data_IF_377352332425
#
_entry.id   IF_377352332425
#
_cell.length_a   1.000
_cell.length_b   1.000
_cell.length_c   1.000
_cell.angle_alpha   90.00
_cell.angle_beta   90.00
_cell.angle_gamma   90.00
#
_symmetry.space_group_name_H-M   'P 1'
#
loop_
_entity.id
_entity.type
_entity.pdbx_description
1 polymer ?
#
# COMPACT_ATOMS: atom_id res chain seq x y z
N UNK A 1 7.61 11.06 34.78
CA UNK A 1 8.42 9.27 34.76
C UNK A 1 8.92 9.13 34.10
N UNK A 2 10.66 8.26 33.76
CA UNK A 2 11.57 8.31 32.83
C UNK A 2 11.14 7.22 31.89
N UNK A 3 10.96 6.65 30.72
CA UNK A 3 11.04 5.28 30.37
C UNK A 3 12.12 4.76 30.60
N UNK A 4 11.95 3.61 30.88
CA UNK A 4 13.07 2.69 31.05
C UNK A 4 13.29 1.85 30.29
N UNK A 5 12.98 1.32 29.24
CA UNK A 5 13.01 0.77 28.11
C UNK A 5 12.28 1.01 26.56
N UNK A 6 13.06 0.86 25.59
CA UNK A 6 12.19 1.20 24.28
C UNK A 6 10.81 0.89 24.43
N UNK A 7 10.12 -0.62 24.70
CA UNK A 7 8.94 -0.95 24.77
C UNK A 7 7.87 0.26 25.57
N UNK A 8 8.62 0.65 26.80
CA UNK A 8 7.88 1.61 27.59
C UNK A 8 7.85 2.83 26.72
N UNK A 9 8.81 3.26 26.32
CA UNK A 9 8.55 4.61 24.98
C UNK A 9 7.65 4.22 24.16
N UNK A 10 7.62 2.94 23.42
CA UNK A 10 7.16 3.03 22.46
C UNK A 10 5.04 3.22 23.21
N UNK A 11 5.22 2.48 24.08
CA UNK A 11 3.39 1.93 24.62
C UNK A 11 3.33 3.88 24.86
N UNK A 12 4.37 4.43 25.30
CA UNK A 12 3.72 5.95 25.86
C UNK A 12 3.24 7.08 24.58
N UNK A 13 4.30 6.64 23.63
CA UNK A 13 3.87 7.55 22.31
C UNK A 13 2.38 6.41 21.61
N UNK A 14 1.63 5.57 22.19
CA UNK A 14 1.20 4.76 21.69
C UNK A 14 1.29 4.17 20.79
N UNK A 15 2.50 4.18 20.45
CA UNK A 15 3.13 3.27 19.21
C UNK A 15 3.51 1.96 19.52
N UNK A 16 2.39 0.79 19.26
CA UNK A 16 2.64 -0.51 19.12
C UNK A 16 2.97 -1.40 18.13
N UNK A 17 4.14 -1.61 17.68
CA UNK A 17 4.51 -1.70 16.07
C UNK A 17 3.91 -3.30 15.76
N UNK A 18 4.28 -3.95 17.41
CA UNK A 18 3.65 -5.88 17.21
C UNK A 18 2.59 -5.61 16.97
N UNK A 19 1.33 -4.56 16.78
CA UNK A 19 -0.41 -4.48 16.98
C UNK A 19 -0.30 -4.65 15.72
N UNK A 20 -0.01 -3.97 14.71
CA UNK A 20 0.41 -4.01 13.20
C UNK A 20 0.97 -5.14 12.12
N UNK A 21 1.82 -5.83 13.08
CA UNK A 21 2.56 -6.90 12.41
C UNK A 21 1.64 -8.22 12.09
N UNK A 22 1.42 -8.76 11.10
CA UNK A 22 0.55 -9.65 10.35
C UNK A 22 1.51 -11.12 10.10
N UNK A 23 1.87 -11.89 11.29
CA UNK A 23 2.83 -13.02 10.62
C UNK A 23 2.26 -14.12 9.59
N UNK A 24 2.47 -13.57 8.41
CA UNK A 24 1.50 -15.24 7.43
C UNK A 24 2.83 -16.05 6.97
N UNK A 25 2.38 -17.54 7.36
CA UNK A 25 3.03 -18.44 7.10
C UNK A 25 3.20 -19.01 5.72
N UNK A 26 4.41 -19.26 5.45
CA UNK A 26 4.27 -19.52 3.85
C UNK A 26 4.82 -20.89 3.79
N UNK A 27 4.09 -21.54 2.39
CA UNK A 27 4.12 -22.83 1.66
C UNK A 27 5.95 -22.50 1.10
N UNK A 28 6.93 -23.52 1.44
CA UNK A 28 8.48 -23.33 1.29
C UNK A 28 8.60 -24.29 -0.09
N UNK A 29 7.64 -24.38 -1.25
CA UNK A 29 7.44 -24.46 -2.61
C UNK A 29 7.16 -23.28 -3.17
N UNK A 30 5.31 -23.24 -3.18
CA UNK A 30 4.97 -22.13 -3.91
C UNK A 30 5.07 -20.32 -3.67
N UNK A 31 5.95 -20.83 -2.06
CA UNK A 31 5.18 -19.40 -1.46
C UNK A 31 3.94 -18.51 -1.06
N UNK A 32 3.15 -19.82 -1.21
CA UNK A 32 1.56 -18.89 -0.82
C UNK A 32 1.47 -18.54 0.35
N UNK A 33 1.25 -17.24 0.79
CA UNK A 33 0.76 -16.85 2.53
C UNK A 33 -0.36 -17.22 2.74
N UNK A 34 -0.56 -17.26 3.56
CA UNK A 34 -1.43 -18.21 4.80
C UNK A 34 -1.87 -17.46 6.22
N UNK A 35 -2.90 -17.09 6.34
CA UNK A 35 -3.32 -16.32 7.33
C UNK A 35 -3.17 -17.32 8.85
N UNK A 36 -2.41 -16.36 9.82
CA UNK A 36 -2.01 -17.20 11.11
C UNK A 36 -2.76 -17.60 11.97
N UNK A 37 -4.04 -17.20 11.69
CA UNK A 37 -5.51 -17.68 12.33
C UNK A 37 -5.43 -19.85 11.77
N UNK A 38 -5.08 -19.93 10.72
CA UNK A 38 -5.50 -20.86 10.31
C UNK A 38 -4.30 -22.13 10.81
N UNK A 39 -3.92 -22.09 11.23
CA UNK A 39 -1.92 -22.94 11.10
C UNK A 39 -2.74 -23.64 12.22
N UNK A 40 -3.72 -23.76 13.01
CA UNK A 40 -4.51 -25.16 13.75
C UNK A 40 -5.43 -25.81 13.63
N UNK A 41 -6.42 -25.15 12.49
CA UNK A 41 -7.88 -25.59 11.53
C UNK A 41 -7.29 -26.15 11.07
N UNK A 42 -5.82 -26.24 10.30
CA UNK A 42 -5.15 -27.45 8.91
C UNK A 42 -4.72 -28.72 9.61
N UNK A 43 -6.09 -30.09 8.93
CA UNK A 43 -5.51 -30.85 9.17
C UNK A 43 -4.12 -31.23 8.71
N UNK A 44 -3.86 -31.11 7.54
CA UNK A 44 -2.29 -31.77 7.55
C UNK A 44 -1.22 -30.22 7.17
N UNK A 45 0.19 -31.00 7.40
CA UNK A 45 1.58 -30.09 6.97
C UNK A 45 1.21 -29.92 5.63
N UNK A 46 0.56 -30.26 4.72
CA UNK A 46 0.63 -30.20 3.28
C UNK A 46 -0.08 -28.85 2.74
N UNK A 47 0.45 -28.29 2.10
CA UNK A 47 0.01 -27.15 1.08
C UNK A 47 -1.66 -27.27 0.63
N UNK A 48 -2.43 -26.60 1.01
CA UNK A 48 -3.76 -26.60 -0.01
C UNK A 48 -4.20 -26.37 -1.51
N UNK A 49 -2.76 -25.95 -1.74
CA UNK A 49 -2.89 -25.57 -3.20
C UNK A 49 -2.69 -26.73 -3.84
N UNK A 50 -3.77 -26.64 -5.36
CA UNK A 50 -3.13 -27.93 -6.25
C UNK A 50 -2.13 -28.00 -6.99
N UNK A 51 -1.56 -29.33 -6.81
CA UNK A 51 -0.13 -29.78 -7.38
C UNK A 51 1.17 -28.85 -6.53
N UNK A 52 0.89 -28.42 -5.42
CA UNK A 52 1.78 -28.09 -4.72
C UNK A 52 2.33 -29.41 -3.64
N UNK A 53 3.66 -29.79 -3.81
CA UNK A 53 3.47 -30.69 -2.66
C UNK A 53 4.61 -30.25 -1.77
N UNK A 54 4.66 -29.03 -1.30
CA UNK A 54 4.99 -28.01 -0.74
C UNK A 54 4.28 -28.39 0.77
N UNK A 55 5.34 -27.74 2.40
CA UNK A 55 5.08 -28.16 3.56
C UNK A 55 4.52 -26.56 4.04
N UNK A 56 3.77 -26.67 5.22
CA UNK A 56 3.50 -25.37 6.00
C UNK A 56 4.36 -25.25 7.13
N UNK A 57 4.07 -26.19 8.13
CA UNK A 57 4.86 -26.06 9.00
C UNK A 57 5.48 -27.63 9.45
N UNK A 58 6.19 -27.52 10.74
CA UNK A 58 6.28 -28.80 11.18
C UNK A 58 5.80 -29.23 12.21
N UNK A 59 6.06 -30.37 12.96
CA UNK A 59 4.72 -30.81 14.19
C UNK A 59 5.81 -31.63 15.01
N UNK A 60 6.32 -30.88 16.33
CA UNK A 60 7.10 -31.55 17.49
C UNK A 60 6.25 -32.17 18.54
N UNK A 61 5.88 -33.15 18.95
CA UNK A 61 5.42 -33.86 19.95
C UNK A 61 6.42 -33.64 21.54
N UNK A 62 5.54 -32.53 22.54
CA UNK A 62 6.35 -32.29 23.62
C UNK A 62 6.09 -33.03 24.74
N UNK A 63 6.90 -33.06 25.69
CA UNK A 63 7.28 -34.09 26.82
C UNK A 63 5.74 -34.60 27.30
N UNK A 64 4.63 -33.59 27.32
CA UNK A 64 3.15 -33.55 27.77
C UNK A 64 2.21 -34.62 26.83
N UNK A 65 2.87 -34.96 25.40
CA UNK A 65 2.11 -35.55 24.44
C UNK A 65 1.00 -34.35 23.37
N UNK A 66 1.42 -33.18 23.86
CA UNK A 66 0.80 -32.26 23.44
C UNK A 66 1.71 -31.89 22.14
N UNK A 67 1.00 -31.68 20.69
CA UNK A 67 1.86 -31.40 19.31
C UNK A 67 2.25 -29.25 19.69
N UNK A 68 2.83 -29.30 19.21
CA UNK A 68 3.02 -27.93 18.46
C UNK A 68 3.44 -28.13 17.22
N UNK A 69 2.87 -27.18 16.55
CA UNK A 69 3.01 -26.42 15.26
C UNK A 69 3.49 -25.44 15.21
N UNK A 70 4.81 -25.84 14.25
CA UNK A 70 5.89 -24.48 13.43
C UNK A 70 5.66 -24.14 12.13
N UNK A 71 5.54 -23.04 12.58
CA UNK A 71 5.62 -22.74 10.67
C UNK A 71 7.46 -22.51 10.37
N UNK A 72 6.96 -23.34 8.89
CA UNK A 72 8.43 -23.31 8.55
C UNK A 72 8.83 -22.28 8.21
N UNK A 73 8.05 -21.47 7.52
CA UNK A 73 8.27 -19.95 6.93
C UNK A 73 7.26 -19.05 7.56
N UNK A 74 8.24 -17.83 7.76
CA UNK A 74 7.14 -16.51 8.17
C UNK A 74 7.68 -15.48 7.68
N UNK A 75 6.40 -14.63 6.75
CA UNK A 75 6.40 -13.57 6.17
C UNK A 75 6.15 -12.67 7.65
N UNK A 76 6.34 -11.71 8.11
CA UNK A 76 5.97 -10.52 8.91
C UNK A 76 5.30 -9.56 7.57
N UNK A 77 4.23 -8.96 7.86
CA UNK A 77 3.81 -7.81 6.90
C UNK A 77 2.83 -7.17 7.88
N UNK A 78 2.93 -5.71 7.42
CA UNK A 78 1.86 -4.62 7.59
C UNK A 78 0.84 -4.46 6.86
N UNK A 79 -0.33 -3.58 7.85
CA UNK A 79 -1.57 -3.24 6.36
C UNK A 79 -0.72 -1.92 6.42
N UNK A 80 -0.90 -1.34 4.45
CA UNK A 80 -0.16 -0.25 4.63
C UNK A 80 -1.06 1.24 5.32
N UNK A 81 -2.37 0.59 4.74
CA UNK A 81 -3.04 1.94 4.99
C UNK A 81 -3.25 2.35 6.17
N UNK A 82 -3.58 1.57 7.56
CA UNK A 82 -3.18 1.92 9.02
C UNK A 82 -2.08 2.45 9.00
N UNK A 83 -1.10 1.53 8.96
CA UNK A 83 0.17 2.22 8.85
C UNK A 83 1.00 3.61 8.41
N UNK A 84 0.43 3.61 7.42
CA UNK A 84 0.55 5.08 6.80
C UNK A 84 -0.12 6.19 7.38
N UNK A 85 -1.57 6.12 8.21
CA UNK A 85 -3.01 6.51 8.56
C UNK A 85 -1.67 7.00 10.42
N UNK A 86 -1.24 6.10 10.75
CA UNK A 86 -0.43 6.57 11.82
C UNK A 86 0.66 7.54 11.97
N UNK A 87 1.72 6.65 11.01
CA UNK A 87 2.74 7.95 10.35
C UNK A 87 2.00 8.91 10.21
N UNK A 88 1.06 9.48 9.79
CA UNK A 88 -0.07 11.25 9.26
C UNK A 88 -0.07 11.50 10.52
N UNK A 89 -0.46 10.64 11.49
CA UNK A 89 -0.85 11.06 13.01
C UNK A 89 0.25 11.51 14.18
N UNK A 90 1.08 11.07 12.93
CA UNK A 90 2.59 11.27 14.73
C UNK A 90 2.63 12.69 14.73
N UNK A 91 3.16 13.48 16.07
CA UNK A 91 3.10 14.74 15.90
C UNK A 91 4.26 15.06 15.11
N UNK A 92 4.35 16.65 14.59
CA UNK A 92 5.20 16.97 14.13
C UNK A 92 5.48 16.09 12.13
N UNK A 93 4.99 15.05 12.05
CA UNK A 93 5.11 14.33 10.61
C UNK A 93 4.14 15.47 9.78
N UNK A 94 3.60 15.96 10.13
CA UNK A 94 2.72 16.51 8.74
C UNK A 94 3.63 18.01 8.12
N UNK A 95 4.28 18.27 9.35
CA UNK A 95 5.59 19.49 9.28
C UNK A 95 6.35 18.94 8.61
N UNK A 96 7.22 17.99 8.83
CA UNK A 96 8.06 17.12 8.37
C UNK A 96 7.94 17.15 6.84
N UNK A 97 6.88 16.33 6.32
CA UNK A 97 6.03 16.00 5.19
C UNK A 97 6.28 17.51 4.38
N UNK A 98 6.28 18.46 4.70
CA UNK A 98 6.28 19.99 4.06
C UNK A 98 7.88 20.66 4.30
N UNK A 99 8.60 19.56 4.71
CA UNK A 99 9.69 20.26 4.67
C UNK A 99 10.58 20.13 3.06
N UNK A 100 9.89 19.49 2.16
CA UNK A 100 10.52 19.82 0.64
C UNK A 100 10.16 21.35 0.33
N UNK A 101 8.74 22.05 0.76
CA UNK A 101 8.30 23.37 0.15
C UNK A 101 9.71 24.22 0.92
N UNK A 102 10.30 24.61 -0.45
CA UNK A 102 11.14 26.19 0.24
C UNK A 102 10.21 27.26 0.34
N UNK A 103 10.44 27.67 1.30
CA UNK A 103 10.15 29.13 2.64
C UNK A 103 9.89 30.48 1.50
N UNK A 104 8.85 31.04 0.92
CA UNK A 104 9.16 32.10 -0.15
C UNK A 104 8.91 31.40 -1.38
N UNK A 105 9.08 30.75 -1.86
CA UNK A 105 8.64 29.75 -3.46
C UNK A 105 7.53 29.08 -3.09
N UNK A 106 7.44 28.25 -2.43
CA UNK A 106 6.22 27.05 -2.44
C UNK A 106 5.01 28.07 -0.88
N UNK A 107 3.99 28.76 -1.60
CA UNK A 107 3.25 28.98 -0.38
C UNK A 107 2.29 28.13 -0.21
N UNK A 108 1.72 27.65 1.09
CA UNK A 108 0.51 26.97 1.09
C UNK A 108 -0.82 27.00 0.76
N UNK A 109 -1.04 26.86 -0.96
CA UNK A 109 -1.95 27.15 -1.44
C UNK A 109 -2.30 25.71 -2.38
N UNK A 110 -3.41 25.79 -2.61
CA UNK A 110 -3.35 24.90 -3.58
C UNK A 110 -2.28 25.34 -5.34
N UNK A 111 -2.47 24.35 -5.52
CA UNK A 111 -1.07 24.46 -7.08
C UNK A 111 -1.91 24.14 -7.76
N UNK A 112 -2.10 24.89 -8.77
CA UNK A 112 -3.09 24.99 -9.53
C UNK A 112 -2.28 23.59 -10.41
N UNK A 113 -2.80 23.05 -11.06
CA UNK A 113 -2.25 22.32 -12.76
C UNK A 113 -1.09 22.99 -13.04
N UNK A 114 -0.01 21.99 -13.55
CA UNK A 114 0.98 23.13 -14.15
C UNK A 114 0.51 23.18 -15.85
N UNK A 115 0.09 24.79 -16.31
CA UNK A 115 0.16 24.94 -17.50
C UNK A 115 1.26 24.32 -18.40
N UNK A 116 0.45 23.93 -19.60
CA UNK A 116 0.78 22.82 -20.31
C UNK A 116 2.53 23.06 -20.75
N UNK A 117 3.37 22.19 -21.23
CA UNK A 117 4.85 21.46 -21.63
C UNK A 117 6.03 22.98 -21.90
N UNK A 118 5.47 24.32 -21.28
CA UNK A 118 6.38 25.22 -21.46
C UNK A 118 7.39 25.64 -20.15
N UNK A 119 6.83 24.75 -18.98
CA UNK A 119 7.45 24.62 -17.80
C UNK A 119 8.79 23.79 -18.00
N UNK A 120 9.75 24.39 -18.08
CA UNK A 120 11.09 23.88 -17.44
C UNK A 120 11.36 22.49 -16.81
N UNK A 121 10.25 22.76 -15.74
CA UNK A 121 10.11 21.65 -14.60
C UNK A 121 8.91 20.27 -15.56
N UNK A 122 9.13 20.42 -16.31
CA UNK A 122 7.97 19.29 -17.08
C UNK A 122 8.72 17.74 -17.50
N UNK A 123 8.82 16.76 -16.48
CA UNK A 123 9.38 15.66 -16.40
C UNK A 123 9.39 14.60 -17.51
N UNK A 124 8.19 15.12 -17.94
CA UNK A 124 7.87 14.17 -19.26
C UNK A 124 7.54 14.96 -20.35
N UNK A 125 8.26 15.52 -21.35
CA UNK A 125 8.52 16.33 -22.47
C UNK A 125 8.07 15.68 -23.41
N UNK A 126 7.94 14.46 -23.70
CA UNK A 126 7.79 13.04 -24.09
C UNK A 126 6.43 12.31 -23.52
N UNK A 127 5.37 12.61 -24.38
CA UNK A 127 3.82 11.66 -23.57
C UNK A 127 4.22 9.71 -23.66
N UNK A 128 5.28 9.97 -24.54
CA UNK A 128 5.00 8.33 -24.78
C UNK A 128 5.98 7.76 -23.55
N UNK A 129 7.10 8.21 -22.62
CA UNK A 129 7.51 8.11 -21.80
C UNK A 129 6.80 6.89 -20.41
N UNK A 130 6.92 6.14 -20.12
CA UNK A 130 6.18 5.39 -19.01
C UNK A 130 7.18 5.35 -18.02
N UNK A 131 6.54 5.75 -16.92
CA UNK A 131 6.84 5.46 -15.04
C UNK A 131 7.39 4.24 -14.86
N UNK A 132 8.23 4.38 -14.91
CA UNK A 132 8.95 3.18 -14.24
C UNK A 132 9.44 2.85 -13.07
N UNK A 133 9.35 3.80 -11.85
CA UNK A 133 9.36 3.64 -10.22
C UNK A 133 8.50 4.44 -9.79
N UNK A 134 8.89 4.37 -8.29
CA UNK A 134 8.35 5.36 -8.11
C UNK A 134 9.38 6.62 -7.91
N UNK A 135 10.13 6.65 -8.16
CA UNK A 135 11.36 7.68 -7.69
C UNK A 135 10.78 8.84 -9.56
N UNK A 136 10.02 7.39 -10.18
CA UNK A 136 9.70 8.91 -11.83
C UNK A 136 8.29 9.54 -10.85
N UNK A 137 7.88 9.37 -9.82
CA UNK A 137 6.38 9.90 -9.25
C UNK A 137 6.72 11.30 -9.28
N UNK A 138 7.88 11.54 -9.40
CA UNK A 138 8.11 13.52 -9.29
C UNK A 138 7.19 14.08 -10.29
N UNK A 139 7.15 13.73 -11.73
CA UNK A 139 6.55 14.23 -12.64
C UNK A 139 5.30 14.03 -13.09
N UNK A 140 4.70 13.31 -11.63
CA UNK A 140 3.01 13.27 -11.62
C UNK A 140 2.21 15.00 -12.10
N UNK A 141 2.89 15.89 -11.75
CA UNK A 141 2.87 17.39 -11.57
C UNK A 141 2.43 17.71 -12.63
N UNK A 142 3.30 17.14 -13.85
CA UNK A 142 3.81 17.68 -15.26
C UNK A 142 2.45 16.87 -15.99
N UNK A 143 1.84 15.67 -15.75
CA UNK A 143 0.94 15.49 -16.27
C UNK A 143 -0.57 15.50 -16.50
N UNK A 144 -1.06 16.49 -16.90
CA UNK A 144 -2.72 16.88 -17.63
C UNK A 144 -3.39 15.97 -17.84
N UNK A 145 -3.90 15.04 -16.45
CA UNK A 145 -4.84 14.34 -16.68
C UNK A 145 -5.89 14.13 -17.09
N UNK A 146 -6.14 15.80 -17.47
CA UNK A 146 -7.38 15.80 -18.63
C UNK A 146 -8.79 15.66 -17.53
N UNK A 147 -8.47 15.72 -16.40
CA UNK A 147 -9.36 15.99 -15.06
C UNK A 147 -9.69 17.43 -14.57
N UNK A 148 -10.69 18.03 -15.24
CA UNK A 148 -10.51 19.75 -13.94
C UNK A 148 -11.29 19.48 -12.44
N UNK A 149 -11.15 20.04 -11.72
CA UNK A 149 -11.42 19.95 -10.41
C UNK A 149 -12.62 21.15 -10.23
N UNK A 150 -14.22 20.78 -10.21
CA UNK A 150 -14.77 21.46 -9.81
C UNK A 150 -15.42 21.36 -8.50
N UNK A 151 -15.63 22.83 -8.08
CA UNK A 151 -16.77 22.55 -6.78
C UNK A 151 -17.63 21.84 -6.75
N UNK A 152 -18.06 21.30 -6.10
CA UNK A 152 -19.44 20.59 -6.31
C UNK A 152 -20.01 20.59 -4.52
N UNK A 153 -21.18 20.47 -4.52
CA UNK A 153 -21.85 20.64 -3.13
C UNK A 153 -21.96 19.22 -2.40
N UNK A 154 -21.56 19.42 -0.85
CA UNK A 154 -21.31 18.54 -0.46
C UNK A 154 -22.30 17.40 -0.48
N UNK A 155 -23.23 17.43 -1.50
CA UNK A 155 -24.38 16.22 -1.63
C UNK A 155 -23.90 15.58 -2.67
N UNK A 156 -23.07 15.91 -3.37
CA UNK A 156 -22.23 15.30 -5.10
C UNK A 156 -21.26 14.99 -4.25
N UNK A 157 -19.90 15.29 -3.49
CA UNK A 157 -18.59 14.87 -2.66
C UNK A 157 -18.62 15.35 -1.92
N UNK A 158 -18.08 14.25 -0.58
CA UNK A 158 -18.04 14.92 0.88
C UNK A 158 -16.91 15.69 0.79
N UNK A 159 -16.36 16.07 0.22
CA UNK A 159 -14.70 16.57 -0.20
C UNK A 159 -14.79 17.94 -0.59
N UNK A 160 -16.57 18.35 -1.37
CA UNK A 160 -16.97 19.99 -2.12
C UNK A 160 -16.17 20.15 -3.56
N UNK A 161 -15.60 18.83 -3.92
CA UNK A 161 -14.76 18.65 -4.86
C UNK A 161 -15.52 17.39 -6.08
N UNK A 162 -15.42 17.43 -7.47
CA UNK A 162 -15.70 16.46 -8.16
C UNK A 162 -14.92 16.57 -9.31
N UNK A 163 -14.07 15.68 -9.53
CA UNK A 163 -13.07 15.36 -10.11
C UNK A 163 -13.99 14.87 -12.06
N UNK A 164 -13.76 16.17 -12.89
CA UNK A 164 -14.69 15.75 -13.89
C UNK A 164 -13.61 15.55 -15.44
N UNK A 165 -13.63 14.66 -16.08
CA UNK A 165 -12.90 14.43 -17.53
C UNK A 165 -13.08 15.40 -18.64
N UNK A 166 -12.34 16.39 -18.71
CA UNK A 166 -12.99 17.34 -19.61
C UNK A 166 -12.35 17.05 -20.89
N UNK A 167 -11.28 16.41 -21.02
CA UNK A 167 -10.46 15.85 -22.32
C UNK A 167 -9.96 14.25 -22.08
N UNK A 168 -10.46 13.89 -23.54
CA UNK A 168 -10.15 12.22 -23.43
C UNK A 168 -8.43 12.32 -23.59
N UNK A 169 -7.86 11.98 -22.57
CA UNK A 169 -6.05 11.79 -22.39
C UNK A 169 -5.73 10.50 -22.13
N UNK A 170 -5.32 9.60 -23.51
CA UNK A 170 -5.44 8.03 -23.22
C UNK A 170 -3.82 8.21 -22.28
N UNK A 171 -4.03 7.68 -21.34
CA UNK A 171 -2.90 7.30 -20.71
C UNK A 171 -2.93 5.83 -20.32
N UNK A 172 -1.69 5.11 -20.39
CA UNK A 172 -0.90 3.65 -20.36
C UNK A 172 -0.21 3.61 -19.53
N UNK A 173 -0.69 3.28 -18.11
CA UNK A 173 -0.26 2.95 -17.18
C UNK A 173 -0.07 1.09 -17.64
N UNK A 174 1.63 1.09 -18.09
CA UNK A 174 2.31 -0.06 -17.92
C UNK A 174 2.39 -0.61 -16.59
N UNK A 175 2.09 -1.24 -15.87
CA UNK A 175 2.27 -2.09 -15.21
C UNK A 175 3.25 -3.50 -15.58
N UNK A 176 4.46 -3.57 -15.00
CA UNK A 176 5.39 -4.74 -15.41
C UNK A 176 4.67 -6.22 -15.01
N UNK A 177 4.48 -7.34 -15.90
CA UNK A 177 3.26 -7.67 -16.68
C UNK A 177 3.20 -9.01 -15.53
N UNK A 178 4.21 -8.99 -14.99
CA UNK A 178 4.10 -10.00 -13.36
C UNK A 178 3.16 -9.41 -12.22
N UNK A 179 3.30 -8.09 -12.25
CA UNK A 179 2.02 -7.62 -11.42
C UNK A 179 0.99 -7.31 -11.76
N UNK A 180 0.16 -7.44 -13.17
CA UNK A 180 -1.28 -6.92 -13.72
C UNK A 180 -1.53 -8.35 -13.54
N UNK A 181 -0.98 -9.43 -13.80
CA UNK A 181 -1.31 -10.98 -13.44
C UNK A 181 -2.08 -10.95 -11.93
N UNK A 182 -1.19 -10.63 -11.29
CA UNK A 182 -1.57 -10.79 -9.67
C UNK A 182 -2.78 -10.27 -9.12
N UNK A 183 -2.73 -8.42 -9.51
CA UNK A 183 -4.00 -7.89 -9.54
C UNK A 183 -5.21 -7.81 -9.97
N UNK A 184 -5.42 -8.42 -11.27
CA UNK A 184 -6.48 -8.69 -11.76
C UNK A 184 -7.40 -9.67 -11.46
N UNK A 185 -6.51 -10.86 -10.70
CA UNK A 185 -7.13 -11.93 -10.23
C UNK A 185 -8.17 -12.05 -9.02
N UNK A 186 -7.81 -10.68 -8.69
CA UNK A 186 -8.91 -10.09 -7.51
C UNK A 186 -9.56 -9.56 -7.48
N UNK A 187 -10.28 -9.06 -8.48
CA UNK A 187 -11.05 -8.21 -8.89
C UNK A 187 -12.64 -8.75 -10.01
N UNK A 188 -12.46 -10.39 -9.86
CA UNK A 188 -13.83 -10.65 -10.65
C UNK A 188 -14.83 -10.57 -9.87
N UNK A 189 -15.31 -9.44 -9.89
CA UNK A 189 -16.60 -8.88 -9.32
C UNK A 189 -17.11 -8.22 -10.62
N UNK A 190 -18.16 -9.10 -11.09
CA UNK A 190 -18.89 -8.66 -12.51
C UNK A 190 -19.56 -7.51 -12.13
N UNK A 191 -19.58 -6.39 -13.41
CA UNK A 191 -21.29 -5.72 -13.75
C UNK A 191 -21.57 -5.68 -14.45
N UNK A 192 -22.76 -6.46 -14.44
CA UNK A 192 -23.53 -6.64 -15.71
C UNK A 192 -24.39 -5.40 -15.91
N UNK A 193 -24.00 -4.47 -17.07
CA UNK A 193 -25.86 -3.49 -17.05
C UNK A 193 -26.82 -4.48 -17.85
N UNK A 194 -27.90 -3.91 -17.19
CA UNK A 194 -29.35 -4.17 -18.24
C UNK A 194 -29.51 -3.07 -18.92
#
# INVERSE_FOLDING_TARGET
>A
MMARTLLIAEQRLRIDPDHYIIYYFLCDVCWAPHDPTTLYELDSPSCPKPECSGLLYSVKVLTGGKCKRTPLRVLPTVPIIPMIQQILLWPGKYQEFQYWRLPRIDKVSEVPPMEALTDLLNAYDNVHWVLSDITDSWGWRAMAWGLEQRKVSSAVSQWGVDDMLVQEKRQRFVLPNETLARLLDRRNVCYHPQ
#
